data_IF_671792017129
#
_entry.id   IF_671792017129
#
_cell.length_a   1.000
_cell.length_b   1.000
_cell.length_c   1.000
_cell.angle_alpha   90.00
_cell.angle_beta   90.00
_cell.angle_gamma   90.00
#
_symmetry.space_group_name_H-M   'P 1'
#
loop_
_entity.id
_entity.type
_entity.pdbx_description
1 polymer ?
#
# COMPACT_ATOMS: atom_id res chain seq x y z
N UNK A 1 -11.77 1.37 -2.12
CA UNK A 1 -11.19 1.97 -3.65
C UNK A 1 -9.53 2.59 -3.03
N UNK A 2 -8.98 2.81 -3.67
CA UNK A 2 -7.37 3.70 -3.90
C UNK A 2 -7.07 4.35 -4.74
N UNK A 3 -6.40 5.50 -4.45
CA UNK A 3 -5.94 6.82 -5.08
C UNK A 3 -4.27 6.44 -4.95
N UNK A 4 -3.37 6.57 -5.60
CA UNK A 4 -2.06 7.07 -5.27
C UNK A 4 -1.84 8.59 -5.75
N UNK A 5 -1.01 9.31 -4.95
CA UNK A 5 -0.81 10.95 -4.96
C UNK A 5 0.28 11.22 -4.93
N UNK A 6 1.34 11.80 -5.33
CA UNK A 6 2.86 12.16 -5.94
C UNK A 6 3.13 13.14 -4.82
N UNK A 7 4.51 13.02 -4.76
CA UNK A 7 4.90 14.08 -3.29
C UNK A 7 4.24 15.53 -3.49
N UNK A 8 4.05 16.04 -5.22
CA UNK A 8 3.58 17.27 -5.70
C UNK A 8 1.93 17.46 -5.32
N UNK A 9 1.30 16.87 -4.74
CA UNK A 9 0.04 16.28 -4.71
C UNK A 9 -0.94 16.21 -5.86
N UNK A 10 -0.58 15.17 -6.69
CA UNK A 10 -1.11 15.41 -8.29
C UNK A 10 -1.54 13.63 -8.35
N UNK A 11 -2.68 12.88 -8.44
CA UNK A 11 -3.14 12.03 -8.35
C UNK A 11 -2.49 10.98 -9.97
N UNK A 12 -1.66 9.89 -9.03
CA UNK A 12 -0.93 9.21 -10.45
C UNK A 12 -1.85 8.25 -11.08
N UNK A 13 -2.71 7.40 -9.86
CA UNK A 13 -3.69 6.40 -10.80
C UNK A 13 -4.73 6.34 -9.46
N UNK A 14 -5.84 5.73 -9.76
CA UNK A 14 -6.48 5.30 -8.83
C UNK A 14 -7.37 4.35 -8.94
N UNK A 15 -8.01 3.42 -8.87
CA UNK A 15 -8.56 2.28 -8.85
C UNK A 15 -9.62 2.01 -7.76
N UNK A 16 -10.53 0.61 -8.14
CA UNK A 16 -11.16 -0.05 -7.21
C UNK A 16 -11.07 -1.27 -7.27
N UNK A 17 -11.28 -2.46 -6.54
CA UNK A 17 -11.41 -3.71 -6.33
C UNK A 17 -12.36 -4.16 -7.60
N UNK A 18 -11.48 -5.03 -8.53
CA UNK A 18 -12.33 -5.73 -9.81
C UNK A 18 -12.57 -7.49 -9.22
N UNK A 19 -12.01 -8.61 -7.99
CA UNK A 19 -11.70 -9.31 -8.02
C UNK A 19 -12.73 -10.25 -9.19
N UNK A 20 -13.83 -10.03 -8.66
CA UNK A 20 -14.69 -10.74 -8.95
C UNK A 20 -15.23 -10.87 -10.83
N UNK A 21 -14.93 -9.12 -10.97
CA UNK A 21 -15.72 -8.44 -12.39
C UNK A 21 -14.23 -9.23 -13.00
N UNK A 22 -13.03 -9.48 -12.89
CA UNK A 22 -11.83 -9.62 -13.87
C UNK A 22 -11.73 -11.02 -13.95
N UNK A 23 -11.49 -11.69 -13.15
CA UNK A 23 -11.39 -13.36 -12.13
C UNK A 23 -9.96 -13.39 -12.04
N UNK A 24 -9.64 -12.30 -11.42
CA UNK A 24 -8.06 -11.82 -11.26
C UNK A 24 -8.24 -11.86 -9.03
N UNK A 25 -7.51 -12.98 -8.18
CA UNK A 25 -7.82 -12.88 -7.36
C UNK A 25 -6.88 -11.75 -6.54
N UNK A 26 -5.92 -11.14 -7.47
CA UNK A 26 -5.15 -10.05 -6.99
C UNK A 26 -5.27 -8.36 -7.40
N UNK A 27 -6.42 -8.65 -8.37
CA UNK A 27 -7.44 -7.69 -8.34
C UNK A 27 -7.88 -6.19 -7.34
N UNK A 28 -7.06 -6.31 -6.15
CA UNK A 28 -7.22 -5.09 -5.49
C UNK A 28 -7.13 -4.22 -5.76
N UNK A 29 -7.48 -2.60 -5.35
CA UNK A 29 -7.98 -1.68 -5.70
C UNK A 29 -6.07 -1.47 -5.21
N UNK A 30 -5.74 -1.22 -4.11
CA UNK A 30 -4.41 -1.16 -3.92
C UNK A 30 -3.58 -1.96 -5.02
N UNK A 31 -3.11 -2.75 -5.29
CA UNK A 31 -2.45 -3.82 -6.28
C UNK A 31 -2.48 -3.26 -7.73
N UNK A 32 -4.37 -2.68 -7.99
CA UNK A 32 -4.34 -2.14 -9.40
C UNK A 32 -3.49 -0.65 -9.43
N UNK A 33 -3.89 0.21 -8.18
CA UNK A 33 -3.16 1.21 -8.35
C UNK A 33 -1.73 1.60 -8.92
N UNK A 34 -1.06 0.64 -7.71
CA UNK A 34 0.39 0.45 -8.00
C UNK A 34 0.77 0.00 -9.63
N UNK A 35 0.10 -0.97 -10.52
CA UNK A 35 0.22 -1.29 -11.45
C UNK A 35 0.15 -0.42 -12.48
N UNK A 36 -1.19 0.58 -12.16
CA UNK A 36 -1.25 1.48 -13.25
C UNK A 36 -0.08 2.97 -12.72
N UNK A 37 0.27 3.00 -11.51
CA UNK A 37 1.18 4.12 -11.24
C UNK A 37 2.44 3.55 -11.91
N UNK A 38 2.66 2.58 -11.86
CA UNK A 38 4.42 1.85 -11.83
C UNK A 38 4.60 1.63 -13.63
N UNK A 39 3.27 1.27 -14.39
CA UNK A 39 3.60 1.79 -15.90
C UNK A 39 3.16 3.53 -16.44
N UNK A 40 2.77 3.82 -15.83
CA UNK A 40 2.35 5.23 -16.22
C UNK A 40 3.82 6.37 -15.62
N UNK A 41 4.26 5.98 -14.85
CA UNK A 41 5.73 6.45 -14.23
C UNK A 41 6.82 5.81 -14.74
N UNK A 42 7.03 4.84 -15.62
CA UNK A 42 7.57 3.63 -16.41
C UNK A 42 8.60 3.14 -14.81
N UNK A 43 7.91 3.00 -13.68
CA UNK A 43 9.30 3.07 -12.93
C UNK A 43 8.38 1.78 -11.86
N UNK A 44 9.10 1.23 -11.26
CA UNK A 44 8.64 0.10 -10.13
C UNK A 44 8.38 0.53 -8.38
N UNK A 45 9.27 1.56 -8.75
CA UNK A 45 9.77 2.10 -7.21
C UNK A 45 8.99 3.45 -7.52
N UNK A 46 8.06 3.62 -6.72
CA UNK A 46 6.90 4.63 -6.42
C UNK A 46 7.13 5.54 -5.39
N UNK A 47 8.44 5.89 -5.25
CA UNK A 47 9.26 7.09 -4.38
C UNK A 47 8.50 8.40 -4.00
N UNK A 48 8.23 8.53 -2.93
CA UNK A 48 7.65 9.86 -2.24
C UNK A 48 6.37 9.72 -2.84
N UNK A 49 5.43 9.06 -2.94
CA UNK A 49 3.88 8.20 -3.40
C UNK A 49 3.09 8.47 -1.84
N UNK A 50 1.89 8.71 -2.10
CA UNK A 50 1.27 7.88 -0.46
C UNK A 50 0.07 7.48 -0.97
N UNK A 51 -0.47 5.97 -0.79
CA UNK A 51 -1.04 5.56 -1.06
C UNK A 51 -2.55 5.93 0.19
N UNK A 52 -3.39 6.37 -0.83
CA UNK A 52 -4.57 6.17 0.02
C UNK A 52 -5.81 5.45 -0.88
N UNK A 53 -6.29 4.61 0.78
CA UNK A 53 -7.52 3.13 0.44
C UNK A 53 -8.24 3.57 1.40
N UNK A 54 -9.33 3.23 1.20
CA UNK A 54 -10.93 2.41 2.22
C UNK A 54 -10.46 2.17 3.36
N UNK A 55 -10.00 1.17 2.66
CA UNK A 55 -10.00 -0.09 3.90
C UNK A 55 -8.32 -0.61 4.45
N UNK A 56 -8.56 -1.13 5.30
CA UNK A 56 -6.72 -1.66 5.92
C UNK A 56 -6.63 -2.66 4.44
N UNK A 57 -5.46 -2.38 4.03
CA UNK A 57 -4.35 -3.55 3.40
C UNK A 57 -4.33 -4.83 3.64
N UNK A 58 -4.73 -6.06 3.11
CA UNK A 58 -4.54 -7.07 3.33
C UNK A 58 -3.01 -7.48 3.19
N UNK A 59 -2.71 -8.90 3.34
CA UNK A 59 -1.29 -9.27 3.78
C UNK A 59 -0.11 -9.08 1.88
N UNK A 60 -1.43 -9.33 0.71
CA UNK A 60 -1.04 -9.54 -0.23
C UNK A 60 -0.10 -7.77 -0.59
N UNK A 61 -1.80 -6.93 -0.46
CA UNK A 61 -1.11 -5.44 -0.39
C UNK A 61 -0.28 -4.85 0.00
N UNK A 62 -0.38 -4.86 1.19
CA UNK A 62 0.63 -4.78 2.29
C UNK A 62 2.11 -4.96 1.62
N UNK A 63 2.59 -6.22 1.53
CA UNK A 63 3.36 -6.88 0.43
C UNK A 63 3.94 -6.21 -0.36
N UNK A 64 2.92 -5.77 -1.33
CA UNK A 64 2.83 -4.82 -2.64
C UNK A 64 3.91 -3.76 -2.50
N UNK A 65 2.90 -2.75 -1.26
CA UNK A 65 3.09 -1.80 -0.83
C UNK A 65 4.79 -1.40 -0.32
N UNK A 66 5.30 -2.24 0.18
CA UNK A 66 7.11 -2.35 0.63
C UNK A 66 7.71 -2.63 -0.61
N UNK A 67 7.22 -3.55 -1.07
CA UNK A 67 7.88 -4.12 -2.68
C UNK A 67 8.14 -2.46 -3.39
N UNK A 68 6.95 -2.14 -3.82
CA UNK A 68 7.36 -0.81 -4.55
C UNK A 68 7.31 0.92 -3.78
N UNK A 69 7.94 0.32 -2.81
CA UNK A 69 8.70 1.22 -2.02
C UNK A 69 7.42 3.05 -1.76
N UNK A 70 6.03 2.61 -1.55
CA UNK A 70 5.54 4.23 -1.58
C UNK A 70 5.88 4.58 -0.26
N UNK A 71 5.91 5.70 -0.03
CA UNK A 71 6.49 6.32 0.69
C UNK A 71 5.59 6.12 2.32
N UNK A 72 4.04 6.06 1.98
CA UNK A 72 2.87 6.30 2.92
C UNK A 72 2.00 5.40 2.66
N UNK A 73 1.51 5.04 3.08
CA UNK A 73 -0.10 4.37 3.06
C UNK A 73 -0.96 5.27 4.32
N UNK A 74 -1.90 5.30 4.12
CA UNK A 74 -3.23 6.13 4.46
C UNK A 74 -4.56 5.53 4.24
N UNK A 75 -5.29 4.86 5.39
CA UNK A 75 -6.09 4.02 5.40
C UNK A 75 -7.33 3.96 6.11
N UNK A 76 -8.42 4.30 5.68
CA UNK A 76 -9.41 4.66 6.29
C UNK A 76 -10.28 3.52 7.35
N UNK A 77 -10.99 2.63 7.22
CA UNK A 77 -11.52 1.78 8.13
C UNK A 77 -10.62 0.40 8.33
N UNK A 78 -10.28 0.50 9.66
CA UNK A 78 -10.10 -1.23 9.68
C UNK A 78 -10.24 -2.59 9.08
N UNK A 79 -9.28 -3.78 8.85
CA UNK A 79 -10.02 -4.91 8.21
C UNK A 79 -9.85 -6.34 9.04
N UNK A 80 -10.92 -6.41 9.89
CA UNK A 80 -10.47 -7.07 11.27
C UNK A 80 -9.75 -8.59 11.12
N UNK A 81 -10.21 -9.00 9.76
CA UNK A 81 -10.14 -10.50 8.75
C UNK A 81 -8.89 -10.56 8.61
N UNK A 82 -8.41 -9.42 8.11
CA UNK A 82 -7.11 -10.04 6.66
C UNK A 82 -6.12 -8.53 6.38
N UNK A 83 -6.65 -7.76 8.08
CA UNK A 83 -5.51 -6.30 7.95
C UNK A 83 -4.38 -6.56 8.31
N UNK A 84 -3.93 -5.97 7.66
CA UNK A 84 -1.69 -6.24 7.48
C UNK A 84 -1.13 -4.83 8.09
N UNK A 85 -1.63 -3.87 8.93
CA UNK A 85 -1.27 -2.64 9.56
C UNK A 85 -1.74 -2.74 10.78
N UNK A 86 -1.66 -3.54 11.67
CA UNK A 86 -2.40 -4.74 13.27
C UNK A 86 -3.17 -5.14 13.63
N UNK A 87 -4.35 -5.31 12.30
CA UNK A 87 -5.72 -6.09 12.88
C UNK A 87 -5.68 -7.74 12.94
N UNK A 88 -4.70 -8.00 11.81
CA UNK A 88 -4.57 -9.27 12.04
C UNK A 88 -2.91 -9.40 12.15
N UNK A 89 -2.10 -9.34 11.22
CA UNK A 89 -0.43 -9.12 11.20
C UNK A 89 -0.03 -7.96 10.79
N UNK A 90 1.00 -7.80 11.39
CA UNK A 90 1.64 -6.27 11.42
C UNK A 90 2.87 -6.45 10.38
N UNK A 91 2.47 -5.90 9.05
CA UNK A 91 3.59 -5.67 7.86
C UNK A 91 4.33 -4.57 7.68
N UNK A 92 3.59 -3.40 7.88
CA UNK A 92 4.03 -2.08 7.32
C UNK A 92 4.69 -1.62 8.28
N UNK A 93 5.27 -2.18 9.27
CA UNK A 93 5.95 -1.43 10.37
C UNK A 93 7.38 -1.03 9.94
N UNK A 94 7.24 0.40 10.55
CA UNK A 94 8.76 1.17 10.31
C UNK A 94 9.85 0.59 10.97
N UNK A 95 11.06 0.88 9.81
CA UNK A 95 11.89 -0.12 10.56
C UNK A 95 12.39 0.44 11.99
N UNK A 96 12.35 -0.54 12.69
CA UNK A 96 13.32 -0.59 14.01
C UNK A 96 14.62 -0.47 13.68
N UNK A 97 14.97 0.98 14.51
CA UNK A 97 16.15 1.14 14.17
C UNK A 97 16.93 0.51 15.32
N UNK A 98 17.62 -0.35 15.15
CA UNK A 98 18.25 -0.87 16.29
C UNK A 98 19.39 -0.12 16.84
N UNK A 99 19.44 1.06 17.57
CA UNK A 99 19.57 1.72 18.05
C UNK A 99 19.61 2.07 19.68
N UNK A 100 20.04 1.20 20.53
CA UNK A 100 20.28 1.11 22.20
C UNK A 100 20.64 -0.22 22.37
N UNK A 101 22.43 -0.11 22.85
CA UNK A 101 23.25 1.30 23.26
C UNK A 101 21.96 0.76 24.72
N UNK A 102 22.65 -0.95 25.64
CA UNK A 102 22.12 -1.25 26.84
C UNK A 102 23.18 -0.54 27.54
N UNK A 103 22.65 0.70 27.86
CA UNK A 103 23.42 1.62 29.17
C UNK A 103 22.62 2.22 30.31
N UNK A 104 22.69 1.87 31.27
CA UNK A 104 21.98 1.97 32.83
C UNK A 104 20.62 1.82 32.76
#
# INVERSE_FOLDING_TARGET
GAVLVSEDGEVVSSAHNSVETSTDPTAHAELKCLRLASAKLRSWRLLGCTLYVTLEPCPMCAGALLQSRVKRVVWGAPNLQLGADGSWIHLLQPIQKNGKGSSN
#
